data_IF_765592153220
#
_entry.id   IF_765592153220
#
_cell.length_a   1.000
_cell.length_b   1.000
_cell.length_c   1.000
_cell.angle_alpha   90.00
_cell.angle_beta   90.00
_cell.angle_gamma   90.00
#
_symmetry.space_group_name_H-M   'P 1'
#
loop_
_entity.id
_entity.type
_entity.pdbx_description
1 polymer ?
#
# COMPACT_ATOMS: atom_id res chain seq x y z
N UNK A 1 -44.12 52.70 24.34
CA UNK A 1 -43.29 53.53 23.96
C UNK A 1 -43.65 53.92 22.51
N UNK A 2 -43.66 54.94 21.98
CA UNK A 2 -44.59 54.75 20.52
C UNK A 2 -43.19 55.14 19.48
N UNK A 3 -43.74 54.35 18.38
CA UNK A 3 -42.82 54.23 17.27
C UNK A 3 -41.87 54.87 16.60
N UNK A 4 -42.17 56.63 17.07
CA UNK A 4 -41.77 57.70 17.01
C UNK A 4 -40.46 58.11 17.22
N UNK A 5 -40.08 57.73 18.14
CA UNK A 5 -38.14 57.44 19.00
C UNK A 5 -37.34 56.55 18.50
N UNK A 6 -38.07 55.64 17.75
CA UNK A 6 -36.77 54.90 17.25
C UNK A 6 -36.07 55.33 15.96
N UNK A 7 -36.79 56.69 15.32
CA UNK A 7 -36.08 57.06 14.13
C UNK A 7 -35.55 58.22 14.64
N UNK A 8 -35.49 58.76 15.75
CA UNK A 8 -34.09 59.91 15.91
C UNK A 8 -32.82 59.14 16.09
N UNK A 9 -32.59 58.06 16.63
CA UNK A 9 -31.64 57.50 16.59
C UNK A 9 -30.86 56.94 15.39
N UNK A 10 -31.09 56.85 14.55
CA UNK A 10 -30.46 56.51 13.54
C UNK A 10 -30.27 57.07 12.43
N UNK A 11 -29.77 58.43 12.70
CA UNK A 11 -29.09 59.54 11.78
C UNK A 11 -27.75 60.31 12.66
N UNK A 12 -27.46 59.51 13.56
CA UNK A 12 -25.61 60.07 13.74
C UNK A 12 -24.81 58.56 13.47
N UNK A 13 -24.81 57.64 12.95
CA UNK A 13 -23.70 56.89 12.50
C UNK A 13 -23.05 57.23 11.18
N UNK A 14 -21.82 57.95 11.24
CA UNK A 14 -21.68 57.96 9.95
C UNK A 14 -20.98 56.29 9.11
N UNK A 15 -21.37 57.07 8.05
CA UNK A 15 -20.77 55.74 7.22
C UNK A 15 -19.48 55.73 7.33
N UNK A 16 -18.89 55.22 8.03
CA UNK A 16 -17.39 54.47 8.16
C UNK A 16 -17.32 53.15 7.23
N UNK A 17 -17.02 53.31 5.99
CA UNK A 17 -17.04 52.44 4.76
C UNK A 17 -15.58 51.61 4.80
N UNK A 18 -15.59 50.96 5.92
CA UNK A 18 -14.50 50.04 6.43
C UNK A 18 -14.40 48.84 4.60
N UNK A 19 -13.57 49.36 3.49
CA UNK A 19 -13.39 48.83 2.69
C UNK A 19 -12.07 47.62 3.26
N UNK A 20 -12.92 46.53 3.78
CA UNK A 20 -12.28 45.32 3.91
C UNK A 20 -11.44 45.07 2.69
N UNK A 21 -9.92 45.11 3.14
CA UNK A 21 -9.14 43.91 1.43
C UNK A 21 -9.87 43.15 1.07
N UNK A 22 -10.43 42.88 0.23
CA UNK A 22 -10.93 41.76 -0.36
C UNK A 22 -9.15 40.96 -0.29
N UNK A 23 -9.16 40.36 0.88
CA UNK A 23 -8.01 39.04 0.57
C UNK A 23 -8.78 38.26 -0.50
N UNK A 24 -7.62 38.64 -1.65
CA UNK A 24 -7.98 37.39 -3.07
C UNK A 24 -7.29 36.38 -2.54
N UNK A 25 -7.24 35.33 -1.81
CA UNK A 25 -7.14 33.82 -1.52
C UNK A 25 -5.93 33.66 -2.55
N UNK A 26 -4.74 34.01 -2.38
CA UNK A 26 -4.03 33.84 -3.62
C UNK A 26 -4.16 31.35 -4.02
N UNK A 27 -4.50 31.81 -5.02
CA UNK A 27 -5.07 30.07 -5.53
C UNK A 27 -3.52 29.71 -4.87
N UNK A 28 -4.15 28.41 -4.25
CA UNK A 28 -2.95 27.51 -3.64
C UNK A 28 -2.12 27.19 -4.75
N UNK A 29 -0.58 27.28 -4.55
CA UNK A 29 0.31 27.06 -5.03
C UNK A 29 0.18 25.61 -5.74
N UNK A 30 0.31 25.26 -7.28
CA UNK A 30 0.28 23.69 -7.93
C UNK A 30 1.55 22.64 -6.99
N UNK A 31 1.55 21.68 -6.50
CA UNK A 31 2.79 21.34 -6.44
C UNK A 31 3.25 20.39 -7.01
N UNK A 32 4.77 20.91 -7.00
CA UNK A 32 5.37 19.99 -8.51
C UNK A 32 5.46 18.68 -8.47
N UNK A 33 4.71 17.56 -9.00
CA UNK A 33 4.55 16.19 -8.80
C UNK A 33 5.53 15.45 -9.63
N UNK A 34 5.97 14.69 -9.37
CA UNK A 34 6.82 13.61 -9.89
C UNK A 34 6.42 11.92 -9.49
N UNK A 35 6.45 11.38 -10.83
CA UNK A 35 6.17 9.87 -11.10
C UNK A 35 7.46 8.99 -11.28
N UNK A 36 7.94 8.30 -10.23
CA UNK A 36 8.49 6.86 -10.53
C UNK A 36 8.10 5.30 -10.59
N UNK A 37 8.06 4.89 -11.61
CA UNK A 37 6.75 3.61 -12.27
C UNK A 37 6.15 4.11 -12.33
N UNK A 38 6.63 3.73 -14.50
CA UNK A 38 5.05 4.66 -14.83
C UNK A 38 4.35 3.17 -15.30
N UNK A 39 4.29 2.49 -14.70
CA UNK A 39 3.05 1.19 -15.26
C UNK A 39 1.57 1.21 -14.90
N UNK A 40 0.89 0.83 -14.68
CA UNK A 40 -0.99 0.96 -15.18
C UNK A 40 -1.40 1.69 -13.60
N UNK A 41 -0.37 0.92 -12.57
CA UNK A 41 -1.10 1.71 -11.10
C UNK A 41 -0.31 3.27 -10.72
N UNK A 42 1.08 3.30 -11.21
CA UNK A 42 1.65 4.83 -11.33
C UNK A 42 0.37 5.47 -11.70
N UNK A 43 0.06 5.32 -13.28
CA UNK A 43 -0.53 6.21 -13.89
C UNK A 43 -1.78 6.32 -13.11
N UNK A 44 -2.51 5.48 -12.84
CA UNK A 44 -3.75 5.68 -11.86
C UNK A 44 -3.64 6.67 -10.96
N UNK A 45 -2.89 6.27 -10.01
CA UNK A 45 -2.29 7.62 -8.63
C UNK A 45 -2.24 8.81 -9.41
N UNK A 46 -1.66 8.51 -10.59
CA UNK A 46 -0.92 10.24 -10.78
C UNK A 46 -2.28 10.72 -11.83
N UNK A 47 -2.97 9.92 -12.37
CA UNK A 47 -4.66 10.30 -12.52
C UNK A 47 -4.75 11.41 -11.31
N UNK A 48 -5.47 10.67 -10.56
CA UNK A 48 -5.95 11.04 -9.12
C UNK A 48 -5.39 12.55 -8.59
N UNK A 49 -4.35 12.17 -8.73
CA UNK A 49 -3.96 13.81 -8.56
C UNK A 49 -3.37 14.91 -8.97
N UNK A 50 -3.38 14.43 -10.39
CA UNK A 50 -3.87 15.60 -11.74
C UNK A 50 -5.49 15.81 -11.35
N UNK A 51 -6.51 15.13 -10.98
CA UNK A 51 -7.56 15.52 -11.05
C UNK A 51 -8.05 16.35 -9.65
N UNK A 52 -7.24 16.40 -8.62
CA UNK A 52 -7.37 17.24 -7.54
C UNK A 52 -6.58 18.90 -7.72
N UNK A 53 -6.69 18.77 -8.89
CA UNK A 53 -6.56 20.21 -9.58
C UNK A 53 -5.13 20.62 -8.96
N UNK A 54 -4.27 20.18 -7.83
CA UNK A 54 -3.46 21.03 -6.93
C UNK A 54 -1.71 20.29 -7.89
N UNK A 55 -1.85 19.33 -8.23
CA UNK A 55 -0.18 19.09 -8.76
C UNK A 55 0.06 19.43 -10.05
N UNK A 56 0.79 19.68 -10.43
CA UNK A 56 1.66 19.94 -11.24
C UNK A 56 2.95 19.00 -11.76
N UNK A 57 2.50 17.84 -12.83
CA UNK A 57 3.00 16.93 -13.32
C UNK A 57 4.48 17.52 -14.08
N UNK A 58 5.44 17.71 -13.27
CA UNK A 58 6.56 17.94 -13.91
C UNK A 58 7.71 16.63 -14.76
N UNK A 59 7.60 15.41 -13.95
CA UNK A 59 8.71 14.34 -14.41
C UNK A 59 8.28 13.26 -14.18
N UNK A 60 8.27 12.59 -14.51
CA UNK A 60 8.44 10.77 -15.12
C UNK A 60 9.49 9.73 -14.92
N UNK A 61 9.58 8.85 -14.21
CA UNK A 61 10.96 8.09 -14.44
C UNK A 61 10.39 6.52 -14.62
N UNK A 62 10.83 5.95 -15.20
CA UNK A 62 10.68 4.42 -15.59
C UNK A 62 11.94 3.99 -16.18
N UNK A 63 12.66 2.61 -16.60
CA UNK A 63 13.22 2.27 -16.93
C UNK A 63 12.52 1.37 -17.76
N UNK A 64 11.66 1.40 -18.28
CA UNK A 64 10.90 1.19 -19.48
C UNK A 64 10.79 2.33 -20.53
N UNK A 65 11.03 2.77 -21.23
CA UNK A 65 10.97 4.02 -22.49
C UNK A 65 9.40 4.04 -23.13
N UNK A 66 9.15 2.97 -23.41
CA UNK A 66 7.53 2.56 -23.97
C UNK A 66 6.26 2.79 -22.93
N UNK A 67 6.79 2.80 -21.64
CA UNK A 67 5.69 2.47 -20.36
C UNK A 67 5.85 4.29 -20.12
N UNK A 68 7.17 4.97 -20.16
CA UNK A 68 6.90 6.37 -20.32
C UNK A 68 6.31 7.24 -21.12
N UNK A 69 6.62 6.74 -22.30
CA UNK A 69 5.91 7.39 -23.60
C UNK A 69 4.80 7.21 -23.21
N UNK A 70 3.97 6.56 -23.20
CA UNK A 70 2.35 5.98 -23.01
C UNK A 70 2.23 6.93 -21.67
N UNK A 71 3.18 7.08 -20.76
CA UNK A 71 2.64 8.02 -19.36
C UNK A 71 2.72 8.73 -19.82
N UNK A 72 3.33 9.68 -20.30
CA UNK A 72 3.34 11.28 -20.86
C UNK A 72 2.51 11.57 -21.45
N UNK A 73 2.34 10.46 -22.84
CA UNK A 73 0.91 11.05 -23.23
C UNK A 73 -0.31 11.60 -22.57
N UNK A 74 -0.30 9.86 -21.75
CA UNK A 74 -1.88 10.34 -21.13
C UNK A 74 -1.45 11.56 -20.09
N UNK A 75 0.00 11.91 -19.58
CA UNK A 75 -0.46 12.98 -18.43
C UNK A 75 -0.85 14.43 -19.35
N UNK A 76 -0.31 14.46 -20.65
CA UNK A 76 -0.44 15.75 -21.60
C UNK A 76 -1.81 15.67 -21.70
N UNK A 77 -2.40 14.58 -22.53
CA UNK A 77 -4.13 14.43 -22.43
C UNK A 77 -4.93 15.06 -21.44
N UNK A 78 -4.68 14.47 -19.78
CA UNK A 78 -5.18 14.83 -19.06
C UNK A 78 -4.94 16.32 -18.25
N UNK A 79 -3.88 17.18 -18.41
CA UNK A 79 -3.24 18.22 -17.76
C UNK A 79 -3.11 19.13 -18.67
N UNK A 80 -2.49 19.36 -19.81
CA UNK A 80 -2.27 20.01 -21.15
C UNK A 80 -0.98 20.40 -21.10
N UNK A 81 -0.04 19.48 -20.08
CA UNK A 81 1.17 19.84 -19.57
C UNK A 81 2.34 18.49 -20.19
N UNK A 82 3.26 18.62 -20.90
CA UNK A 82 4.09 17.50 -21.07
C UNK A 82 5.09 17.24 -20.10
N UNK A 83 5.32 16.31 -19.58
CA UNK A 83 6.38 16.06 -18.54
C UNK A 83 7.74 15.91 -18.78
N UNK A 84 8.74 15.89 -18.31
CA UNK A 84 10.34 15.51 -18.39
C UNK A 84 10.33 14.05 -18.28
N UNK A 85 11.13 13.33 -19.24
CA UNK A 85 11.18 11.89 -18.95
C UNK A 85 12.55 11.30 -18.38
N UNK A 86 12.37 10.92 -17.90
CA UNK A 86 13.95 10.42 -17.01
C UNK A 86 13.69 8.48 -17.17
N UNK A 87 14.93 7.68 -17.36
CA UNK A 87 15.61 6.71 -17.15
C UNK A 87 15.42 6.58 -15.61
N UNK A 88 16.41 7.39 -15.12
CA UNK A 88 17.12 7.34 -13.72
C UNK A 88 16.49 7.96 -12.87
N UNK A 89 15.64 7.97 -11.91
CA UNK A 89 15.04 8.61 -11.17
C UNK A 89 16.16 9.49 -10.34
N UNK A 90 17.05 8.95 -10.43
CA UNK A 90 18.19 10.21 -9.73
C UNK A 90 18.23 11.57 -10.00
N UNK A 91 18.12 11.19 -11.21
CA UNK A 91 18.49 12.34 -12.08
C UNK A 91 17.40 13.37 -11.80
N UNK A 92 16.20 12.58 -12.39
CA UNK A 92 14.59 13.09 -11.90
C UNK A 92 14.85 14.65 -10.56
N UNK A 93 15.20 13.66 -9.79
CA UNK A 93 15.20 13.99 -8.35
C UNK A 93 15.94 15.09 -8.34
N UNK A 94 17.16 14.96 -8.45
CA UNK A 94 18.39 16.07 -8.55
C UNK A 94 18.00 17.34 -9.63
N UNK A 95 17.34 17.30 -10.82
CA UNK A 95 17.17 18.30 -11.92
C UNK A 95 15.81 18.73 -11.31
N UNK A 96 14.70 18.03 -11.18
CA UNK A 96 13.60 18.84 -11.02
C UNK A 96 12.94 19.40 -9.73
N UNK A 97 13.47 18.39 -8.53
CA UNK A 97 13.36 18.73 -7.18
C UNK A 97 12.40 18.83 -7.12
N UNK A 98 11.13 17.62 -6.92
CA UNK A 98 9.67 17.82 -6.90
C UNK A 98 9.69 18.40 -5.58
N UNK A 99 8.21 18.67 -5.55
CA UNK A 99 7.56 19.16 -4.13
C UNK A 99 7.24 17.39 -3.53
N UNK A 100 6.51 16.49 -4.20
CA UNK A 100 5.56 15.32 -4.47
C UNK A 100 6.37 14.44 -5.07
N UNK A 101 6.41 13.36 -4.54
CA UNK A 101 6.37 12.31 -5.65
C UNK A 101 6.29 11.12 -5.43
N UNK A 102 5.34 10.22 -6.63
CA UNK A 102 4.83 9.15 -6.41
C UNK A 102 5.61 8.08 -7.07
N UNK A 103 6.16 6.99 -6.14
CA UNK A 103 6.63 6.15 -6.00
C UNK A 103 5.53 4.88 -6.19
N UNK A 104 5.30 4.17 -7.06
CA UNK A 104 4.16 2.97 -7.73
C UNK A 104 5.62 1.73 -8.62
N UNK A 105 6.51 2.10 -8.27
CA UNK A 105 7.73 0.92 -8.50
C UNK A 105 7.34 -0.41 -8.36
N UNK A 106 8.02 -1.77 -8.66
CA UNK A 106 7.98 -3.16 -7.64
C UNK A 106 8.56 -3.36 -6.32
N UNK A 107 8.32 -3.96 -5.33
CA UNK A 107 8.26 -3.43 -4.08
C UNK A 107 9.35 -3.85 -3.78
N UNK A 108 10.82 -4.27 -4.51
CA UNK A 108 12.06 -4.13 -4.18
C UNK A 108 12.49 -2.74 -4.37
N UNK A 109 12.54 -2.30 -5.07
CA UNK A 109 12.60 -0.62 -5.55
C UNK A 109 12.10 0.74 -4.44
N UNK A 110 10.72 0.06 -3.14
CA UNK A 110 9.95 1.19 -2.74
C UNK A 110 11.00 1.44 -1.75
N UNK A 111 11.78 0.82 -0.93
CA UNK A 111 13.14 1.67 0.14
C UNK A 111 13.84 2.62 -0.65
N UNK A 112 14.87 2.30 -1.41
CA UNK A 112 15.73 3.24 -2.02
C UNK A 112 14.84 4.30 -2.83
N UNK A 113 14.00 4.46 -3.44
CA UNK A 113 13.37 5.26 -4.51
C UNK A 113 12.57 6.21 -2.87
N UNK A 114 11.88 5.88 -1.99
CA UNK A 114 11.52 6.62 -1.13
C UNK A 114 12.54 7.60 0.16
N UNK A 115 13.51 6.56 0.25
CA UNK A 115 14.58 7.74 0.93
C UNK A 115 14.96 8.50 0.02
N UNK A 116 15.66 8.35 -1.35
CA UNK A 116 15.96 9.82 -2.30
C UNK A 116 14.88 10.36 -2.22
N UNK A 117 13.85 10.14 -2.61
CA UNK A 117 13.66 11.30 -2.48
C UNK A 117 12.79 11.86 -1.58
N UNK A 118 12.84 11.88 -0.28
CA UNK A 118 13.19 12.30 0.91
C UNK A 118 14.20 13.33 1.27
N UNK A 119 15.09 13.07 0.91
CA UNK A 119 16.55 13.27 0.99
C UNK A 119 16.20 14.50 -0.18
N UNK A 120 15.55 14.55 -1.00
CA UNK A 120 15.48 15.62 -2.15
C UNK A 120 15.03 16.74 -1.68
N UNK A 121 14.02 16.51 -0.13
CA UNK A 121 12.80 17.48 0.48
C UNK A 121 11.91 16.96 -0.57
N UNK A 122 11.11 15.97 -0.86
CA UNK A 122 10.15 15.53 -1.19
C UNK A 122 9.28 15.21 -0.59
N UNK A 123 7.32 15.41 -0.52
CA UNK A 123 6.70 14.45 0.25
C UNK A 123 6.46 13.52 -0.81
N UNK A 124 6.14 12.22 -0.01
CA UNK A 124 6.22 11.01 -0.90
C UNK A 124 4.59 10.18 -0.60
N UNK A 125 4.10 9.90 -1.52
CA UNK A 125 3.07 8.64 -2.23
C UNK A 125 3.90 7.37 -2.45
N UNK A 126 4.24 6.39 -1.50
CA UNK A 126 4.17 5.39 -1.63
C UNK A 126 3.87 3.84 -1.82
N UNK A 127 3.40 3.69 -2.93
CA UNK A 127 2.58 1.90 -2.91
C UNK A 127 3.14 1.32 -1.93
N UNK A 128 2.01 -0.13 -1.01
CA UNK A 128 2.53 -1.12 -0.09
C UNK A 128 3.15 -1.88 -1.01
N UNK A 129 3.73 -2.82 -0.50
CA UNK A 129 4.77 -2.72 1.25
C UNK A 129 5.20 -1.76 1.24
N UNK A 130 5.78 -1.30 2.36
CA UNK A 130 7.15 -0.46 2.51
C UNK A 130 8.11 -1.62 2.27
N UNK A 131 8.96 -1.60 1.48
CA UNK A 131 10.13 -2.13 1.61
C UNK A 131 9.96 -3.77 1.31
N UNK A 132 10.68 -4.72 0.54
CA UNK A 132 10.99 -6.05 0.16
C UNK A 132 11.12 -6.37 1.47
N UNK A 133 11.95 -5.69 2.80
CA UNK A 133 12.16 -6.56 3.95
C UNK A 133 11.84 -5.69 4.81
N UNK A 134 12.29 -6.19 6.47
CA UNK A 134 11.86 -5.44 7.68
C UNK A 134 12.88 -4.55 7.32
N UNK A 135 14.09 -4.45 7.73
CA UNK A 135 14.99 -3.53 7.56
C UNK A 135 14.78 -2.63 6.83
N UNK A 136 14.28 -3.00 5.43
CA UNK A 136 14.40 -2.20 4.16
C UNK A 136 12.86 -0.86 5.03
N UNK A 137 11.49 -1.41 5.25
CA UNK A 137 10.81 -0.73 5.67
C UNK A 137 10.94 0.13 6.85
N UNK A 138 12.43 -0.50 7.83
CA UNK A 138 12.25 0.24 9.00
C UNK A 138 13.34 1.71 8.63
N UNK A 139 14.28 1.46 7.61
CA UNK A 139 14.94 2.57 6.85
C UNK A 139 13.75 3.97 6.31
N UNK A 140 13.08 3.60 5.54
CA UNK A 140 12.08 3.93 4.76
C UNK A 140 11.45 5.17 6.15
N UNK A 141 11.12 4.50 7.25
CA UNK A 141 10.26 4.84 8.52
C UNK A 141 11.53 6.04 8.96
N UNK A 142 12.54 5.76 9.16
CA UNK A 142 13.64 6.42 9.54
C UNK A 142 14.04 7.93 8.66
N UNK A 143 14.20 7.28 7.36
CA UNK A 143 14.13 8.40 6.80
C UNK A 143 13.26 9.55 6.45
N UNK A 144 11.90 9.09 6.75
CA UNK A 144 10.67 9.97 6.96
C UNK A 144 10.90 11.04 7.75
N UNK A 145 11.29 10.43 8.98
CA UNK A 145 11.25 10.96 10.34
C UNK A 145 12.46 11.80 9.99
N UNK A 146 13.49 11.64 10.00
CA UNK A 146 14.44 12.44 9.90
C UNK A 146 14.49 13.76 8.95
N UNK A 147 13.25 13.57 8.03
CA UNK A 147 13.43 14.22 6.68
C UNK A 147 12.35 15.61 7.31
N UNK A 148 11.20 14.75 7.90
CA UNK A 148 10.44 15.79 8.72
C UNK A 148 8.94 16.25 7.29
N UNK A 149 8.86 15.21 6.28
CA UNK A 149 7.97 15.36 5.01
C UNK A 149 7.07 14.20 5.52
N UNK A 150 5.88 14.65 4.56
CA UNK A 150 4.84 13.56 5.11
C UNK A 150 4.98 12.44 3.88
N UNK A 151 4.70 11.34 4.48
CA UNK A 151 4.48 10.10 4.04
C UNK A 151 3.38 9.16 3.60
N UNK A 152 2.47 9.45 2.99
CA UNK A 152 1.70 8.32 3.02
C UNK A 152 1.44 7.14 1.91
N UNK A 153 0.61 6.22 2.11
CA UNK A 153 1.07 4.71 1.80
C UNK A 153 0.09 4.03 1.62
N UNK A 154 0.04 3.44 0.39
CA UNK A 154 -1.14 3.22 -0.74
C UNK A 154 -2.37 1.95 -0.15
N UNK A 155 -2.11 2.31 1.70
CA UNK A 155 -2.94 1.21 1.91
C UNK A 155 -4.39 1.35 2.05
N UNK A 156 -5.10 2.29 0.67
CA UNK A 156 -5.86 2.54 0.15
C UNK A 156 -7.76 1.95 1.00
N UNK A 157 -7.55 0.59 1.17
CA UNK A 157 -8.98 0.27 2.60
C UNK A 157 -9.01 1.34 3.47
N UNK A 158 -8.23 1.66 4.10
CA UNK A 158 -8.31 2.44 5.47
C UNK A 158 -9.30 4.15 5.25
N UNK A 159 -9.24 3.82 4.03
CA UNK A 159 -10.20 5.07 3.45
C UNK A 159 -11.42 5.20 2.73
N UNK A 160 -11.79 3.40 2.59
CA UNK A 160 -12.46 3.35 1.35
C UNK A 160 -13.79 2.87 2.51
N UNK A 161 -14.85 3.52 2.23
CA UNK A 161 -16.27 3.68 2.61
C UNK A 161 -16.78 2.44 3.24
N UNK A 162 -17.22 1.31 2.64
CA UNK A 162 -17.72 0.15 3.36
C UNK A 162 -16.59 -0.33 4.36
N UNK A 163 -15.42 0.01 4.23
CA UNK A 163 -14.51 -0.15 4.98
C UNK A 163 -14.36 0.69 6.65
N UNK A 164 -14.62 1.48 6.21
CA UNK A 164 -14.87 2.34 7.20
C UNK A 164 -15.99 2.09 8.18
N UNK A 165 -16.99 1.89 7.24
CA UNK A 165 -18.54 1.94 8.61
C UNK A 165 -18.13 0.68 8.51
N UNK A 166 -18.12 -0.91 8.09
CA UNK A 166 -17.56 -1.54 9.04
C UNK A 166 -16.45 -1.71 9.80
N UNK A 167 -15.96 -1.55 10.27
CA UNK A 167 -14.49 -1.21 11.12
C UNK A 167 -15.28 -0.35 12.07
N UNK A 168 -16.14 0.77 11.89
CA UNK A 168 -17.21 1.63 12.62
C UNK A 168 -18.16 0.76 13.16
N UNK A 169 -18.56 -0.16 12.83
CA UNK A 169 -19.84 -0.86 13.31
C UNK A 169 -18.98 -2.33 13.85
N UNK A 170 -17.36 -2.59 13.86
CA UNK A 170 -16.44 -3.82 14.45
C UNK A 170 -16.68 -2.91 15.57
N UNK A 171 -15.97 -1.92 15.69
CA UNK A 171 -15.59 -1.21 17.45
C UNK A 171 -16.39 -0.69 17.95
N UNK A 172 -18.15 -0.66 17.50
CA UNK A 172 -18.94 -0.24 18.23
C UNK A 172 -19.05 -1.37 19.99
N UNK A 173 -18.73 -2.55 19.18
CA UNK A 173 -18.69 -4.00 20.29
C UNK A 173 -20.06 -4.58 20.21
N UNK A 174 -20.85 -4.32 18.54
CA UNK A 174 -21.76 -4.86 18.28
C UNK A 174 -21.45 -6.38 17.81
N UNK A 175 -19.97 -6.56 17.56
CA UNK A 175 -19.64 -8.23 17.30
C UNK A 175 -19.39 -8.63 18.84
N UNK A 176 -19.62 -7.98 19.76
CA UNK A 176 -19.03 -8.90 21.33
C UNK A 176 -17.35 -8.80 21.42
N UNK A 177 -16.91 -9.76 21.99
CA UNK A 177 -15.45 -10.30 22.36
C UNK A 177 -15.11 -10.98 21.13
N UNK A 178 -13.69 -10.28 20.02
CA UNK A 178 -13.54 -11.17 19.41
C UNK A 178 -12.24 -12.01 19.65
N UNK A 179 -12.37 -12.80 19.46
CA UNK A 179 -11.21 -14.34 19.57
C UNK A 179 -10.61 -14.71 18.87
N UNK A 180 -11.35 -14.34 17.57
CA UNK A 180 -10.11 -14.93 16.33
C UNK A 180 -10.65 -14.03 14.89
N UNK A 181 -9.56 -13.79 14.05
CA UNK A 181 -9.87 -13.05 13.18
C UNK A 181 -9.07 -14.58 11.96
N UNK A 182 -10.18 -14.34 10.89
CA UNK A 182 -9.50 -14.70 9.66
C UNK A 182 -9.75 -13.76 8.63
N UNK A 183 -8.36 -13.76 7.91
CA UNK A 183 -8.27 -13.21 6.61
C UNK A 183 -8.13 -14.16 5.10
N UNK A 184 -8.85 -13.55 4.14
CA UNK A 184 -7.99 -14.72 3.16
C UNK A 184 -8.37 -14.20 1.46
N UNK A 185 -7.63 -14.64 0.53
CA UNK A 185 -7.59 -14.57 -0.51
C UNK A 185 -7.55 -15.81 -1.43
N UNK A 186 -8.25 -16.27 -2.13
CA UNK A 186 -8.15 -17.03 -3.45
C UNK A 186 -8.38 -16.79 -4.34
N UNK A 187 -7.64 -17.22 -5.36
CA UNK A 187 -7.49 -17.12 -6.67
C UNK A 187 -8.07 -18.73 -7.81
N UNK A 188 -8.57 -18.13 -8.54
CA UNK A 188 -8.35 -20.05 -9.20
C UNK A 188 -7.08 -20.53 -9.98
N UNK A 189 -7.16 -21.62 -10.25
CA UNK A 189 -5.82 -21.88 -10.96
C UNK A 189 -6.11 -23.45 -10.82
N UNK A 190 -5.30 -24.23 -11.97
CA UNK A 190 -5.83 -25.76 -12.39
C UNK A 190 -4.91 -26.78 -12.44
N UNK A 191 -3.49 -26.56 -11.95
CA UNK A 191 -2.21 -27.18 -11.72
C UNK A 191 -1.14 -26.72 -12.15
N UNK A 192 0.00 -27.42 -12.59
CA UNK A 192 1.11 -27.13 -12.49
C UNK A 192 1.47 -25.71 -13.45
N UNK A 193 2.57 -24.79 -13.10
CA UNK A 193 2.61 -24.24 -13.42
C UNK A 193 3.83 -23.76 -14.76
N UNK A 194 3.32 -23.79 -15.97
CA UNK A 194 4.37 -23.98 -17.04
C UNK A 194 5.46 -23.18 -16.81
N UNK A 195 6.62 -23.20 -17.17
CA UNK A 195 7.74 -22.36 -16.84
C UNK A 195 7.70 -21.65 -18.85
N UNK A 196 8.31 -20.51 -18.33
CA UNK A 196 8.33 -19.39 -19.48
C UNK A 196 9.76 -18.79 -19.92
N UNK A 197 9.93 -19.09 -21.37
CA UNK A 197 11.28 -18.96 -21.98
C UNK A 197 12.15 -17.65 -21.37
N UNK A 198 13.07 -17.66 -21.26
CA UNK A 198 13.86 -16.76 -20.88
C UNK A 198 14.14 -16.12 -22.32
N UNK A 199 13.89 -14.39 -22.39
CA UNK A 199 14.08 -14.08 -23.64
C UNK A 199 15.26 -12.79 -23.56
N UNK A 200 14.90 -12.14 -24.73
CA UNK A 200 15.88 -10.45 -24.65
C UNK A 200 14.73 -9.48 -24.22
N UNK A 201 15.06 -8.71 -23.26
CA UNK A 201 14.67 -7.68 -22.98
C UNK A 201 13.72 -6.93 -23.88
N UNK A 202 12.85 -6.13 -24.10
CA UNK A 202 11.70 -5.43 -24.77
C UNK A 202 13.14 -4.27 -25.37
N UNK A 203 13.11 -3.18 -27.04
CA UNK A 203 13.87 -2.95 -26.51
C UNK A 203 13.70 -1.62 -26.33
N UNK A 204 14.38 -0.66 -25.32
CA UNK A 204 13.78 0.52 -24.44
C UNK A 204 13.73 0.31 -23.01
N UNK A 205 13.85 -1.00 -22.93
CA UNK A 205 14.00 -0.99 -21.63
C UNK A 205 14.78 -2.00 -21.17
N UNK A 206 15.57 -0.68 -19.77
CA UNK A 206 16.62 -1.50 -19.44
C UNK A 206 16.45 -2.22 -17.96
N UNK A 207 16.75 -3.61 -18.39
CA UNK A 207 16.59 -4.85 -17.40
C UNK A 207 17.49 -4.47 -16.24
N UNK A 208 18.59 -4.71 -16.44
CA UNK A 208 19.41 -4.50 -15.40
C UNK A 208 19.00 -3.40 -14.57
N UNK A 209 18.78 -2.50 -15.08
CA UNK A 209 18.11 -1.20 -13.95
C UNK A 209 16.71 -1.54 -13.47
N UNK A 210 16.37 -2.36 -14.15
CA UNK A 210 14.39 -2.85 -13.21
C UNK A 210 15.05 -3.63 -12.59
N UNK A 211 15.90 -4.99 -12.31
CA UNK A 211 16.49 -5.72 -11.20
C UNK A 211 16.81 -5.04 -10.19
N UNK A 212 17.98 -3.93 -10.55
CA UNK A 212 18.27 -3.16 -9.61
C UNK A 212 19.14 -3.42 -8.42
N UNK A 213 18.39 -3.55 -7.38
CA UNK A 213 19.00 -4.16 -6.16
C UNK A 213 18.77 -5.74 -5.41
N UNK A 214 17.89 -6.28 -6.66
CA UNK A 214 17.30 -7.30 -6.29
C UNK A 214 18.49 -8.34 -7.64
N UNK A 215 18.89 -9.73 -7.51
CA UNK A 215 19.87 -10.36 -8.29
C UNK A 215 19.18 -10.42 -9.61
N UNK A 216 20.19 -10.31 -10.59
CA UNK A 216 19.73 -10.20 -12.18
C UNK A 216 19.45 -11.27 -12.62
N UNK A 217 18.14 -11.58 -12.78
CA UNK A 217 17.22 -12.88 -13.20
C UNK A 217 17.27 -12.40 -14.91
N UNK A 218 17.24 -13.42 -15.66
CA UNK A 218 16.97 -13.27 -17.07
C UNK A 218 15.59 -12.88 -17.19
N UNK A 219 15.15 -11.85 -18.68
CA UNK A 219 13.69 -11.52 -18.67
C UNK A 219 13.02 -12.74 -19.23
N UNK A 220 12.19 -12.58 -18.86
CA UNK A 220 10.93 -12.87 -19.03
C UNK A 220 9.74 -12.61 -18.85
N UNK A 221 8.40 -12.52 -19.86
CA UNK A 221 6.87 -12.17 -20.29
C UNK A 221 6.25 -12.74 -18.74
N UNK A 222 7.04 -13.37 -17.57
CA UNK A 222 6.37 -14.42 -16.58
C UNK A 222 6.59 -13.41 -15.91
N UNK A 223 7.67 -12.21 -15.59
CA UNK A 223 8.37 -11.41 -14.62
C UNK A 223 7.47 -10.09 -14.81
N UNK A 224 7.64 -9.60 -15.95
CA UNK A 224 7.14 -8.15 -16.55
C UNK A 224 6.16 -8.17 -17.36
N UNK A 225 5.18 -7.62 -17.05
CA UNK A 225 4.88 -6.37 -16.00
C UNK A 225 4.26 -6.67 -14.95
N UNK A 226 3.98 -7.40 -14.55
CA UNK A 226 3.31 -7.94 -13.57
C UNK A 226 3.44 -9.53 -12.34
N UNK A 227 4.08 -10.66 -13.10
CA UNK A 227 4.15 -11.43 -12.46
C UNK A 227 5.39 -11.65 -11.10
N UNK A 228 5.80 -10.38 -11.55
CA UNK A 228 7.33 -9.99 -9.77
C UNK A 228 6.48 -10.37 -8.64
N UNK A 229 5.42 -10.00 -8.81
CA UNK A 229 5.03 -10.07 -7.29
C UNK A 229 5.04 -11.67 -6.97
N UNK A 230 4.89 -12.49 -7.77
CA UNK A 230 4.93 -14.10 -7.45
C UNK A 230 6.76 -14.55 -7.25
N UNK A 231 7.76 -13.78 -7.36
CA UNK A 231 8.80 -13.84 -7.76
C UNK A 231 9.86 -13.23 -6.22
N UNK A 232 10.27 -14.30 -6.05
CA UNK A 232 10.83 -14.18 -3.98
C UNK A 232 12.09 -13.00 -4.24
N UNK A 233 12.61 -12.68 -5.60
CA UNK A 233 14.07 -11.55 -5.75
C UNK A 233 13.02 -10.12 -5.14
N UNK A 234 11.67 -9.94 -6.03
CA UNK A 234 11.30 -8.57 -6.12
C UNK A 234 10.16 -8.59 -5.47
N UNK A 235 9.29 -9.32 -4.86
CA UNK A 235 8.35 -9.27 -4.02
C UNK A 235 8.19 -10.90 -2.54
N UNK A 236 7.15 -10.62 -1.83
CA UNK A 236 7.42 -11.59 -0.85
C UNK A 236 5.33 -12.76 -1.09
N UNK A 237 5.13 -12.48 -2.64
CA UNK A 237 4.28 -13.21 -3.01
C UNK A 237 3.00 -12.89 -2.57
N UNK A 238 1.50 -13.65 -2.55
CA UNK A 238 0.49 -13.08 -2.07
C UNK A 238 0.29 -13.06 -0.97
N UNK A 239 1.34 -13.12 0.80
CA UNK A 239 0.97 -12.71 1.57
C UNK A 239 1.86 -11.58 1.56
N UNK A 240 2.15 -11.06 1.27
CA UNK A 240 3.21 -9.69 0.71
C UNK A 240 2.16 -8.63 0.26
N UNK A 241 1.35 -9.14 -0.63
CA UNK A 241 1.10 -8.41 -2.02
C UNK A 241 -0.45 -8.25 -1.36
N UNK A 242 -1.29 -9.10 -1.04
CA UNK A 242 -2.74 -8.98 0.01
C UNK A 242 -2.56 -9.19 1.31
N UNK A 243 -1.53 -9.73 1.73
CA UNK A 243 -1.88 -9.97 2.95
C UNK A 243 -1.56 -8.78 4.33
N UNK A 244 -0.47 -7.78 3.53
CA UNK A 244 -0.66 -6.13 4.25
C UNK A 244 -1.89 -5.45 4.40
N UNK A 245 -3.00 -5.81 3.32
CA UNK A 245 -4.09 -4.93 3.00
C UNK A 245 -4.84 -5.50 4.35
N UNK A 246 -4.82 -6.49 4.54
CA UNK A 246 -5.91 -6.95 5.86
C UNK A 246 -5.32 -7.21 6.75
N UNK A 247 -3.84 -7.68 7.35
CA UNK A 247 -3.45 -7.24 8.59
C UNK A 247 -3.57 -6.03 8.96
N UNK A 248 -3.02 -5.13 7.92
CA UNK A 248 -3.45 -3.63 8.33
C UNK A 248 -4.69 -3.33 8.93
N UNK A 249 -5.84 -4.12 8.29
CA UNK A 249 -7.43 -3.75 8.86
C UNK A 249 -7.33 -4.27 10.51
N UNK A 250 -6.78 -5.49 10.94
CA UNK A 250 -6.82 -5.96 11.93
C UNK A 250 -5.85 -5.00 13.41
N UNK A 251 -4.84 -4.43 12.58
CA UNK A 251 -3.92 -3.92 13.11
C UNK A 251 -4.96 -2.59 13.58
N UNK A 252 -5.57 -1.81 12.68
CA UNK A 252 -6.45 -0.81 12.99
C UNK A 252 -8.02 -0.98 13.62
N UNK A 253 -8.43 -2.47 13.71
CA UNK A 253 -9.24 -2.21 14.83
C UNK A 253 -8.85 -3.00 16.28
N UNK A 254 -7.72 -3.39 16.12
CA UNK A 254 -7.60 -3.85 17.68
C UNK A 254 -6.84 -3.21 18.43
N UNK A 255 -6.29 -2.10 17.85
CA UNK A 255 -5.17 -1.21 17.99
C UNK A 255 -3.72 -1.90 18.52
N UNK A 256 -3.77 -2.96 18.61
CA UNK A 256 -2.79 -4.26 18.60
C UNK A 256 -1.47 -3.60 17.80
N UNK A 257 0.29 -3.18 18.22
CA UNK A 257 1.05 -2.95 17.90
C UNK A 257 1.85 -4.27 16.70
N UNK A 258 1.94 -5.53 17.29
CA UNK A 258 2.66 -6.82 16.62
C UNK A 258 1.51 -7.87 17.72
N UNK A 259 1.41 -9.21 17.02
CA UNK A 259 1.82 -10.34 17.60
C UNK A 259 2.76 -10.71 18.48
N UNK A 260 2.50 -11.63 19.17
CA UNK A 260 3.59 -11.59 20.54
C UNK A 260 4.53 -13.05 19.45
N UNK A 261 4.00 -14.07 18.85
CA UNK A 261 4.30 -15.35 17.41
C UNK A 261 3.82 -15.48 16.62
N UNK A 262 4.82 -15.74 15.68
CA UNK A 262 4.17 -15.98 14.28
C UNK A 262 4.34 -17.26 13.99
N UNK A 263 3.63 -18.23 13.36
CA UNK A 263 3.80 -19.33 12.14
C UNK A 263 3.11 -19.45 10.87
N UNK A 264 4.24 -19.99 10.13
CA UNK A 264 3.28 -19.88 8.94
C UNK A 264 3.71 -20.80 8.29
N UNK A 265 3.24 -21.88 7.42
CA UNK A 265 3.46 -23.20 6.46
C UNK A 265 2.66 -23.20 5.35
N UNK A 266 2.89 -23.56 4.40
CA UNK A 266 2.87 -23.70 3.07
C UNK A 266 3.67 -24.04 2.15
N UNK A 267 3.64 -23.78 0.68
CA UNK A 267 4.54 -24.48 -0.07
C UNK A 267 4.11 -24.30 -1.31
N UNK A 268 4.32 -24.79 -2.62
CA UNK A 268 4.01 -24.82 -4.06
C UNK A 268 3.28 -26.56 -4.16
N UNK A 269 2.60 -27.17 -3.44
CA UNK A 269 2.26 -28.80 -3.88
C UNK A 269 1.32 -29.07 -5.10
N UNK A 270 0.93 -27.75 -5.65
CA UNK A 270 0.06 -27.55 -7.12
C UNK A 270 0.56 -26.88 -7.99
N UNK A 271 1.44 -25.50 -7.71
CA UNK A 271 1.68 -25.16 -9.08
C UNK A 271 3.51 -25.89 -9.15
N UNK A 272 3.84 -27.25 -8.60
CA UNK A 272 4.83 -27.48 -8.52
C UNK A 272 6.24 -26.51 -8.13
N UNK A 273 7.62 -27.42 -8.28
CA UNK A 273 8.78 -26.43 -7.83
C UNK A 273 9.05 -25.67 -8.94
N UNK A 274 9.87 -25.02 -8.57
CA UNK A 274 10.25 -23.93 -8.78
C UNK A 274 11.24 -23.84 -9.95
N UNK A 275 11.36 -23.20 -11.14
CA UNK A 275 12.36 -23.71 -12.42
C UNK A 275 12.89 -22.51 -12.36
N UNK A 276 14.12 -22.21 -12.21
CA UNK A 276 14.80 -20.98 -12.86
C UNK A 276 15.87 -21.47 -13.33
N UNK A 277 16.38 -21.79 -15.02
CA UNK A 277 17.55 -21.99 -15.73
C UNK A 277 17.76 -20.64 -16.86
N UNK A 278 18.63 -21.22 -17.53
CA UNK A 278 19.37 -20.23 -18.46
C UNK A 278 19.00 -19.84 -19.41
N UNK A 279 17.50 -21.13 -19.69
CA UNK A 279 16.67 -21.15 -20.60
C UNK A 279 14.76 -21.08 -20.50
N UNK A 280 14.94 -20.94 -19.28
CA UNK A 280 13.09 -20.75 -18.72
C UNK A 280 12.86 -20.78 -17.16
N UNK A 281 11.89 -20.12 -16.52
CA UNK A 281 11.55 -20.23 -15.45
C UNK A 281 10.03 -19.77 -15.02
N UNK A 282 9.62 -20.05 -13.12
CA UNK A 282 8.27 -19.76 -13.32
C UNK A 282 8.49 -18.85 -12.21
N UNK A 283 7.37 -18.93 -11.20
CA UNK A 283 7.06 -18.07 -10.47
C UNK A 283 8.07 -18.83 -8.74
N UNK A 284 8.31 -18.21 -8.21
CA UNK A 284 9.15 -19.04 -6.86
C UNK A 284 8.03 -18.73 -5.33
N UNK A 285 7.15 -17.73 -5.09
CA UNK A 285 6.41 -17.61 -4.00
C UNK A 285 5.60 -19.04 -4.17
N UNK A 286 4.89 -19.15 -2.57
CA UNK A 286 3.94 -20.11 -2.61
C UNK A 286 2.92 -19.97 -3.37
N UNK A 287 2.30 -21.25 -3.18
CA UNK A 287 0.49 -20.89 -3.80
C UNK A 287 -0.04 -21.05 -3.06
N UNK A 288 0.16 -21.82 -1.74
CA UNK A 288 -0.85 -20.76 -0.66
C UNK A 288 0.04 -21.04 0.30
N UNK A 289 -0.43 -20.52 1.39
CA UNK A 289 0.03 -20.68 2.66
C UNK A 289 -0.75 -20.36 3.74
N UNK A 290 -0.65 -20.44 4.74
CA UNK A 290 -1.59 -20.42 5.85
C UNK A 290 -0.37 -19.82 7.29
N UNK A 291 -0.84 -18.56 7.52
CA UNK A 291 0.41 -17.54 9.07
C UNK A 291 -0.88 -17.84 9.66
N UNK A 292 -0.26 -17.81 10.92
CA UNK A 292 -0.91 -17.58 12.68
C UNK A 292 -0.10 -16.76 13.23
N UNK A 293 -1.06 -15.47 13.49
CA UNK A 293 -0.43 -14.67 14.03
C UNK A 293 -1.03 -14.82 15.50
N UNK A 294 -0.52 -14.39 16.84
CA UNK A 294 -0.76 -14.56 18.16
C UNK A 294 -0.90 -13.16 18.84
N UNK A 295 -2.15 -12.38 19.04
CA UNK A 295 -1.79 -11.34 19.77
C UNK A 295 -2.27 -11.59 21.10
N UNK A 296 -2.31 -10.53 21.87
CA UNK A 296 -2.54 -11.09 23.32
C UNK A 296 -4.26 -11.63 23.75
N UNK A 297 -4.73 -10.88 22.85
CA UNK A 297 -6.43 -10.85 22.95
C UNK A 297 -7.44 -11.89 22.27
N UNK A 298 -6.72 -12.24 20.65
CA UNK A 298 -7.33 -13.03 19.79
C UNK A 298 -5.98 -13.72 18.47
N UNK A 299 -6.35 -14.88 18.09
CA UNK A 299 -5.23 -14.99 17.13
C UNK A 299 -6.14 -14.77 15.68
N UNK A 300 -5.28 -13.91 14.68
CA UNK A 300 -5.49 -14.20 13.60
C UNK A 300 -4.80 -15.27 12.48
N UNK A 301 -5.61 -15.52 11.94
CA UNK A 301 -5.43 -16.57 10.38
C UNK A 301 -5.44 -15.66 9.19
N UNK A 302 -4.45 -15.40 8.47
CA UNK A 302 -4.25 -15.91 7.53
C UNK A 302 -3.70 -17.19 6.41
N UNK A 303 -4.86 -16.91 5.22
CA UNK A 303 -4.88 -18.02 4.43
C UNK A 303 -4.46 -17.32 2.90
N UNK A 304 -3.84 -18.17 2.23
CA UNK A 304 -4.04 -18.01 0.28
C UNK A 304 -3.87 -19.25 -0.11
N UNK A 305 -4.98 -19.62 -1.24
CA UNK A 305 -4.31 -20.46 -1.81
C UNK A 305 -4.63 -19.78 -3.26
N UNK A 306 -3.46 -19.96 -4.79
CA UNK A 306 -3.74 -19.76 -6.11
C UNK A 306 -4.48 -21.07 -6.74
N UNK A 307 -5.00 -21.62 -6.15
CA UNK A 307 -6.09 -22.83 -7.39
C UNK A 307 -7.35 -22.89 -6.68
N UNK A 308 -7.98 -24.10 -6.90
CA UNK A 308 -9.26 -24.36 -6.64
C UNK A 308 -9.97 -23.42 -6.04
N UNK A 309 -9.93 -22.24 -7.03
CA UNK A 309 -11.19 -20.47 -6.94
C UNK A 309 -12.16 -21.19 -7.65
N UNK A 310 -13.55 -21.10 -6.54
CA UNK A 310 -14.58 -21.53 -7.13
C UNK A 310 -15.64 -20.76 -6.21
N UNK A 311 -16.92 -21.03 -6.20
CA UNK A 311 -18.02 -20.27 -5.24
C UNK A 311 -18.28 -21.60 -4.19
N UNK A 312 -17.89 -22.52 -4.39
CA UNK A 312 -17.93 -23.03 -2.77
C UNK A 312 -17.99 -22.18 -1.87
N UNK A 313 -16.99 -21.26 -1.66
CA UNK A 313 -16.71 -20.40 -0.78
C UNK A 313 -17.41 -19.21 -1.39
N UNK A 314 -18.66 -18.57 -0.63
CA UNK A 314 -19.16 -17.38 -0.95
C UNK A 314 -18.46 -15.85 -1.20
N UNK A 315 -16.99 -16.17 -0.75
CA UNK A 315 -16.54 -14.57 -0.66
C UNK A 315 -14.73 -15.23 -0.80
N UNK A 316 -14.68 -14.75 -2.08
CA UNK A 316 -12.73 -15.23 -2.97
C UNK A 316 -11.63 -13.74 -1.44
N UNK A 317 -11.73 -13.11 -1.50
CA UNK A 317 -11.21 -11.91 -0.62
C UNK A 317 -12.04 -11.47 0.25
N UNK A 318 -11.20 -11.49 1.71
CA UNK A 318 -12.04 -10.75 2.55
C UNK A 318 -11.46 -11.27 4.32
N UNK A 319 -12.39 -11.10 5.31
CA UNK A 319 -11.70 -10.90 6.55
C UNK A 319 -13.05 -11.42 7.52
N UNK A 320 -12.90 -12.30 8.39
CA UNK A 320 -14.18 -12.54 9.06
C UNK A 320 -13.41 -12.14 10.41
N UNK A 321 -14.70 -11.77 11.74
CA UNK A 321 -14.45 -11.91 12.92
C UNK A 321 -15.14 -12.43 13.73
N UNK A 322 -14.53 -13.27 14.44
CA UNK A 322 -15.56 -14.05 15.45
C UNK A 322 -15.49 -13.26 16.71
N UNK A 323 -16.40 -13.17 17.03
CA UNK A 323 -17.06 -12.13 18.05
C UNK A 323 -18.31 -12.81 19.03
N UNK A 324 -18.53 -13.13 20.00
CA UNK A 324 -19.27 -13.60 21.02
C UNK A 324 -20.83 -13.16 20.75
N UNK A 325 -21.35 -12.57 19.77
CA UNK A 325 -22.25 -11.69 19.36
C UNK A 325 -22.58 -11.96 18.24
N UNK A 326 -21.53 -12.42 17.59
CA UNK A 326 -21.93 -13.21 15.77
C UNK A 326 -20.76 -12.37 15.35
N UNK A 327 -20.74 -12.73 14.17
CA UNK A 327 -19.36 -13.40 13.32
C UNK A 327 -19.46 -11.73 12.22
N UNK A 328 -18.76 -10.48 11.84
CA UNK A 328 -18.76 -9.41 10.73
C UNK A 328 -17.60 -10.17 9.77
N UNK A 329 -18.38 -10.26 8.34
CA UNK A 329 -17.52 -10.15 6.77
C UNK A 329 -17.33 -9.07 6.30
N UNK A 330 -16.13 -8.63 6.07
CA UNK A 330 -15.70 -7.05 5.50
C UNK A 330 -15.20 -8.03 4.43
N UNK A 331 -15.72 -7.48 3.04
CA UNK A 331 -14.68 -8.33 1.80
C UNK A 331 -14.55 -7.03 0.96
N UNK A 332 -13.89 -8.03 -0.25
CA UNK A 332 -12.77 -6.77 -0.68
C UNK A 332 -14.04 -5.67 -1.64
N UNK A 333 -14.89 -6.12 -2.43
CA UNK A 333 -16.37 -5.57 -3.12
C UNK A 333 -17.38 -5.74 -2.82
N UNK A 334 -17.49 -6.81 -1.57
CA UNK A 334 -19.25 -7.69 -1.04
C UNK A 334 -19.34 -6.47 0.19
N UNK A 335 -18.96 -5.44 0.26
CA UNK A 335 -19.23 -4.23 1.24
C UNK A 335 -19.00 -5.20 2.78
N UNK A 336 -19.83 -5.00 3.98
CA UNK A 336 -19.61 -5.99 5.43
C UNK A 336 -20.80 -6.67 5.15
N UNK A 337 -21.09 -7.76 6.01
CA UNK A 337 -22.18 -8.17 6.37
C UNK A 337 -21.95 -8.97 7.93
N UNK A 338 -22.67 -8.44 9.14
CA UNK A 338 -23.17 -8.98 10.47
C UNK A 338 -24.06 -10.23 10.42
N UNK A 339 -23.27 -11.10 11.05
CA UNK A 339 -24.22 -12.54 11.18
C UNK A 339 -24.60 -12.50 12.47
N UNK A 340 -25.55 -12.21 13.37
CA UNK A 340 -26.02 -12.65 14.93
C UNK A 340 -25.87 -14.17 15.45
N UNK A 341 -25.09 -14.26 16.13
CA UNK A 341 -25.21 -15.48 16.85
C UNK A 341 -26.66 -16.02 17.34
N UNK A 342 -27.14 -14.82 17.99
CA UNK A 342 -28.46 -15.65 18.17
C UNK A 342 -29.68 -15.49 17.27
N UNK A 343 -30.43 -17.08 17.64
CA UNK A 343 -31.64 -17.31 16.45
C UNK A 343 -32.57 -16.07 16.42
N UNK A 344 -32.85 -15.87 15.42
CA UNK A 344 -33.37 -15.24 14.60
C UNK A 344 -33.04 -13.81 14.85
N UNK A 345 -31.86 -13.82 15.21
CA UNK A 345 -31.37 -12.38 15.40
C UNK A 345 -31.34 -11.56 13.85
N UNK A 346 -31.42 -10.43 13.27
CA UNK A 346 -31.43 -9.28 12.66
C UNK A 346 -29.78 -9.70 12.04
N UNK A 347 -30.04 -10.37 10.70
CA UNK A 347 -28.71 -10.08 9.95
C UNK A 347 -28.17 -8.18 9.58
N UNK A 348 -27.04 -7.92 9.93
CA UNK A 348 -27.10 -6.38 9.10
C UNK A 348 -25.52 -6.53 8.43
N UNK A 349 -26.10 -5.13 6.67
CA UNK A 349 -25.29 -5.58 5.64
C UNK A 349 -25.33 -4.10 5.42
N UNK A 350 -23.86 -3.94 4.80
CA UNK A 350 -23.58 -2.92 4.08
C UNK A 350 -23.35 -3.34 2.82
N UNK A 351 -23.35 -2.65 1.57
CA UNK A 351 -23.23 -2.96 -0.08
C UNK A 351 -21.73 -1.93 0.42
N UNK A 352 -21.04 -2.43 -0.77
CA UNK A 352 -19.83 -1.63 -1.26
C UNK A 352 -20.32 -0.17 -2.24
N UNK A 353 -19.84 0.93 -1.90
CA UNK A 353 -20.42 2.04 -2.22
C UNK A 353 -19.55 2.47 -2.97
N UNK A 354 -18.50 1.83 -3.88
CA UNK A 354 -17.77 1.86 -4.83
C UNK A 354 -17.82 0.73 -5.54
N UNK A 355 -18.10 1.03 -7.03
CA UNK A 355 -18.10 0.11 -8.17
C UNK A 355 -16.78 -0.59 -8.35
N UNK A 356 -15.58 0.18 -8.70
CA UNK A 356 -14.02 0.03 -8.73
C UNK A 356 -13.36 0.82 -7.24
N UNK A 357 -13.58 0.27 -6.26
CA UNK A 357 -12.64 0.86 -5.12
C UNK A 357 -11.40 0.59 -4.83
N UNK A 358 -10.49 0.40 -5.53
CA UNK A 358 -9.40 0.30 -5.71
C UNK A 358 -8.54 1.33 -6.44
N UNK A 359 -9.10 2.04 -7.35
CA UNK A 359 -9.31 3.62 -7.69
C UNK A 359 -9.65 4.46 -7.58
N UNK A 360 -11.14 4.43 -7.24
CA UNK A 360 -12.03 5.47 -6.69
C UNK A 360 -11.27 5.93 -5.10
N UNK A 361 -10.75 4.62 -4.11
CA UNK A 361 -9.82 4.61 -3.20
C UNK A 361 -8.98 5.99 -2.75
N UNK A 362 -8.41 5.73 -3.95
CA UNK A 362 -6.85 6.20 -4.43
C UNK A 362 -7.42 8.11 -4.27
N UNK A 363 -8.69 8.13 -5.34
CA UNK A 363 -9.09 9.86 -4.59
C UNK A 363 -9.17 10.34 -3.33
N UNK A 364 -9.98 9.43 -2.92
CA UNK A 364 -9.79 9.87 -1.30
C UNK A 364 -8.32 10.01 -0.28
N UNK A 365 -7.83 8.86 -0.70
CA UNK A 365 -6.46 8.60 -0.09
C UNK A 365 -5.34 10.11 -0.55
N UNK A 366 -5.89 10.30 -2.13
CA UNK A 366 -4.81 11.77 -2.39
C UNK A 366 -5.54 12.74 -1.71
N UNK A 367 -6.57 12.89 -1.34
CA UNK A 367 -7.17 14.51 -0.70
C UNK A 367 -6.57 14.21 0.35
N UNK A 368 -6.37 13.25 1.26
CA UNK A 368 -5.75 12.91 2.50
C UNK A 368 -4.60 13.49 2.86
N UNK A 369 -3.82 12.88 1.76
CA UNK A 369 -2.68 13.33 1.40
C UNK A 369 -1.99 14.39 1.31
N UNK A 370 -3.28 15.04 0.92
CA UNK A 370 -2.72 16.73 0.31
C UNK A 370 -3.46 17.76 1.50
N UNK A 371 -3.77 17.14 2.11
CA UNK A 371 -4.45 17.72 4.19
C UNK A 371 -3.36 17.29 4.63
N UNK A 372 -2.60 16.52 4.51
CA UNK A 372 -1.70 15.68 5.98
C UNK A 372 -0.59 17.22 5.20
N UNK A 373 -0.19 17.23 4.03
CA UNK A 373 0.65 18.20 3.37
C UNK A 373 0.52 19.85 4.06
N UNK A 374 -0.50 19.58 3.95
CA UNK A 374 -0.90 21.36 4.48
C UNK A 374 -0.62 21.21 6.27
N UNK A 375 -0.72 20.53 6.80
CA UNK A 375 -0.56 20.31 7.75
C UNK A 375 -1.86 20.54 8.87
N UNK A 376 -2.80 19.64 8.09
CA UNK A 376 -3.97 19.67 8.26
C UNK A 376 -4.46 18.64 9.16
N UNK A 377 -3.59 17.79 9.30
CA UNK A 377 -3.84 16.21 9.92
C UNK A 377 -2.17 15.23 9.80
N UNK A 378 -2.26 13.99 10.25
CA UNK A 378 -1.99 13.07 10.05
C UNK A 378 -1.98 12.25 8.96
N UNK A 379 -1.23 12.22 7.90
CA UNK A 379 -2.07 10.53 7.22
C UNK A 379 -2.58 9.36 7.76
N UNK A 380 -3.87 9.04 7.21
CA UNK A 380 -4.56 7.65 7.45
C UNK A 380 -3.54 6.74 6.93
N UNK A 381 -2.79 6.66 6.05
CA UNK A 381 -1.57 5.63 5.89
C UNK A 381 -0.28 6.09 6.29
N UNK A 382 -0.27 6.85 7.45
CA UNK A 382 1.30 7.44 7.47
C UNK A 382 2.14 6.33 7.91
N UNK A 383 3.82 6.15 7.27
CA UNK A 383 4.61 5.44 7.31
C UNK A 383 4.95 4.64 8.65
N UNK A 384 4.45 5.08 9.99
CA UNK A 384 4.39 4.21 10.93
C UNK A 384 3.72 3.25 11.15
N UNK A 385 2.35 3.36 10.58
CA UNK A 385 1.06 2.48 10.57
C UNK A 385 1.57 1.63 9.64
N UNK A 386 2.29 2.26 8.49
CA UNK A 386 1.97 0.96 7.36
C UNK A 386 3.24 0.02 6.94
N UNK A 387 4.68 0.56 8.12
CA UNK A 387 5.50 -0.39 8.27
C UNK A 387 5.25 -1.50 8.84
N UNK A 388 4.37 -1.35 10.88
CA UNK A 388 3.91 -2.01 11.49
C UNK A 388 2.98 -3.33 10.55
N UNK A 389 2.22 -2.23 9.52
CA UNK A 389 1.44 -3.54 8.56
C UNK A 389 1.90 -4.43 7.40
N UNK A 390 3.33 -3.69 7.26
CA UNK A 390 4.18 -4.65 5.86
C UNK A 390 5.44 -5.09 7.04
N UNK A 391 5.24 -5.09 8.22
CA UNK A 391 6.13 -5.76 8.95
C UNK A 391 5.43 -7.13 9.30
N UNK A 392 4.14 -7.52 9.36
CA UNK A 392 3.27 -8.89 9.58
C UNK A 392 3.60 -9.71 8.63
N UNK A 393 2.98 -9.47 7.35
CA UNK A 393 3.61 -10.74 6.13
C UNK A 393 4.79 -11.03 6.16
N UNK A 394 5.94 -9.76 6.35
CA UNK A 394 7.65 -10.11 6.40
C UNK A 394 7.75 -11.11 7.13
N UNK A 395 7.29 -11.05 8.64
CA UNK A 395 7.37 -11.90 9.77
C UNK A 395 7.00 -13.72 9.56
N UNK A 396 5.84 -13.67 8.47
CA UNK A 396 5.14 -14.47 8.52
C UNK A 396 6.20 -15.35 6.97
N UNK A 397 6.62 -14.95 5.73
CA UNK A 397 7.47 -15.39 5.13
C UNK A 397 8.77 -16.01 5.81
N UNK A 398 9.54 -14.75 6.82
CA UNK A 398 10.58 -15.22 7.53
C UNK A 398 9.92 -17.01 8.01
N UNK A 399 9.29 -16.61 8.93
CA UNK A 399 8.46 -18.32 9.52
C UNK A 399 8.37 -19.32 8.43
N UNK A 400 7.54 -18.61 7.57
CA UNK A 400 8.14 -19.68 6.66
C UNK A 400 9.47 -20.49 5.83
N UNK A 401 10.63 -19.28 5.76
CA UNK A 401 11.76 -19.90 4.92
C UNK A 401 11.89 -20.64 6.05
N UNK A 402 11.84 -19.95 7.26
CA UNK A 402 12.60 -20.88 8.73
C UNK A 402 11.77 -22.50 9.10
N UNK A 403 10.70 -22.37 8.68
CA UNK A 403 10.07 -23.40 8.89
C UNK A 403 9.70 -23.64 10.61
N UNK A 404 9.30 -22.55 11.27
CA UNK A 404 9.53 -22.61 12.74
C UNK A 404 8.78 -21.14 13.16
N UNK A 405 8.22 -21.39 14.28
CA UNK A 405 7.62 -19.79 14.88
C UNK A 405 8.69 -19.31 15.22
N UNK A 406 8.17 -18.33 15.39
CA UNK A 406 9.17 -17.04 15.87
C UNK A 406 8.59 -15.92 16.76
N UNK A 407 8.82 -15.28 17.67
CA UNK A 407 8.46 -14.62 18.61
C UNK A 407 9.42 -13.02 18.08
N UNK A 408 8.64 -12.05 18.27
CA UNK A 408 9.11 -10.50 17.68
C UNK A 408 9.05 -10.19 19.29
N UNK A 409 10.23 -9.21 19.01
CA UNK A 409 10.53 -8.15 20.29
C UNK A 409 10.15 -7.17 19.59
N UNK A 410 8.88 -6.23 19.68
CA UNK A 410 8.43 -4.86 19.20
C UNK A 410 9.51 -3.56 19.20
N UNK A 411 10.08 -3.54 20.48
CA UNK A 411 10.94 -2.99 21.14
C UNK A 411 12.19 -2.53 20.41
N UNK A 412 12.82 -3.79 20.05
CA UNK A 412 14.33 -3.71 19.22
C UNK A 412 13.73 -4.22 17.80
N UNK A 413 12.64 -4.52 17.28
CA UNK A 413 12.48 -5.20 15.62
C UNK A 413 13.14 -6.00 15.57
N UNK A 414 13.62 -6.88 16.30
CA UNK A 414 14.36 -8.15 16.65
C UNK A 414 13.63 -9.75 16.86
N UNK A 415 13.33 -10.53 16.26
CA UNK A 415 13.61 -11.92 16.50
C UNK A 415 13.96 -12.47 17.66
N UNK A 416 13.30 -13.14 18.85
CA UNK A 416 13.84 -13.09 19.95
C UNK A 416 14.32 -14.90 19.73
N UNK A 417 15.98 -14.90 19.89
CA UNK A 417 16.65 -16.31 20.38
C UNK A 417 16.62 -17.04 18.98
N UNK A 418 16.24 -16.08 17.50
CA UNK A 418 16.75 -16.78 16.41
C UNK A 418 17.71 -16.22 15.62
N UNK A 419 19.24 -15.95 15.49
CA UNK A 419 19.80 -15.52 14.89
C UNK A 419 19.46 -15.73 13.14
N UNK A 420 19.59 -16.69 12.87
CA UNK A 420 19.09 -17.05 11.02
C UNK A 420 17.46 -16.27 11.20
N UNK A 421 17.22 -16.24 11.68
CA UNK A 421 15.81 -15.84 11.18
C UNK A 421 16.09 -14.24 11.68
N UNK A 422 16.64 -13.49 12.39
CA UNK A 422 17.20 -12.44 12.33
C UNK A 422 17.60 -12.02 11.09
N UNK A 423 18.93 -12.79 10.51
CA UNK A 423 19.42 -12.27 9.44
C UNK A 423 18.75 -12.12 8.30
N UNK A 424 17.46 -12.77 8.07
CA UNK A 424 15.90 -12.05 6.66
C UNK A 424 15.44 -11.38 7.02
N UNK A 425 15.34 -10.21 8.27
CA UNK A 425 15.28 -8.83 8.58
C UNK A 425 15.50 -8.22 7.59
N UNK A 426 16.91 -8.60 6.73
CA UNK A 426 17.25 -8.04 5.57
C UNK A 426 17.66 -8.86 4.53
N UNK A 427 18.36 -8.34 3.38
CA UNK A 427 18.94 -9.28 2.07
C UNK A 427 20.10 -8.63 1.62
N UNK A 428 20.67 -9.31 0.67
CA UNK A 428 22.22 -8.70 0.06
C UNK A 428 21.46 -7.87 -1.25
N UNK A 429 21.84 -6.99 -1.24
CA UNK A 429 21.93 -5.77 -2.99
C UNK A 429 22.82 -6.12 -3.91
N UNK A 430 22.22 -6.13 -5.34
CA UNK A 430 23.62 -6.81 -5.80
C UNK A 430 24.07 -5.35 -5.85
N UNK A 431 25.57 -5.00 -6.61
CA UNK A 431 26.22 -3.51 -7.08
C UNK A 431 25.89 -3.33 -7.76
N UNK A 432 25.62 -1.67 -8.08
CA UNK A 432 26.43 -0.93 -7.32
C UNK A 432 25.20 -0.57 -6.85
N UNK A 433 24.10 -1.01 -5.66
CA UNK A 433 23.21 -0.66 -5.14
C UNK A 433 24.29 -0.84 -3.66
N UNK A 434 23.44 0.53 -2.56
CA UNK A 434 23.69 0.24 -1.74
C UNK A 434 22.44 -0.06 -0.68
N UNK A 435 22.49 -1.36 0.21
CA UNK A 435 21.39 -1.45 1.22
C UNK A 435 21.59 -0.15 1.56
N UNK A 436 20.16 0.54 2.40
CA UNK A 436 19.74 1.51 3.03
C UNK A 436 19.99 1.06 4.71
N UNK A 437 21.39 1.97 5.41
CA UNK A 437 21.32 1.60 7.18
C UNK A 437 19.84 1.96 8.02
N UNK A 438 19.71 1.35 8.99
CA UNK A 438 18.46 1.15 9.57
C UNK A 438 18.84 1.97 10.99
#
# INVERSE_FOLDING_TARGET
MKRRQFLQYAALSGTSTFLAPFVRSAEPRKLRTALIGSGWWGKNILKEALASGRCLPVALADVDANALEIAADQVQDLSGHKPKLYRDYRELLAKEKPDVVIIATPDHWHALNTIEALKAGAHVFVEKPTGHTVNESRAMLKAAVESGRVVQVGLHRRIGPHHVSGMKFLKSGAVGDVGMVRLFAHSPGDGPEKPAPNEKAPDGMDWDFWCGPAPLRPFSKKLHPGGWRNTLDFANGTLGDWGVHWLDQVLWWSGEQYPKRIFCAGGRPVLGGAVLNDKEQTSDAPDHQVATYEFEKFTCIWEHRRFAGNDTEKHKIGSYYYGTKGVLHIGWKDGWTFYPTTKGGKMEHEDSQLQEPDGHNIQILWADFLEAIDGRKKPVASIELAHRSSVLPLLGMISWRTGRSIQWDAAKEQIIGDPAANALLSRPYRGPWVYPSV
#
